data_IF_086893705333
#
_entry.id   IF_086893705333
#
_cell.length_a   1.000
_cell.length_b   1.000
_cell.length_c   1.000
_cell.angle_alpha   90.00
_cell.angle_beta   90.00
_cell.angle_gamma   90.00
#
_symmetry.space_group_name_H-M   'P 1'
#
loop_
_entity.id
_entity.type
_entity.pdbx_description
1 polymer ?
#
# COMPACT_ATOMS: atom_id res chain seq x y z
N UNK A 1 -40.89 9.71 -56.90
CA UNK A 1 -41.98 9.89 -57.33
C UNK A 1 -42.66 9.58 -56.14
N UNK A 2 -43.55 11.18 -55.69
CA UNK A 2 -44.53 11.84 -54.73
C UNK A 2 -45.73 10.81 -55.28
N UNK A 3 -46.47 10.53 -54.00
CA UNK A 3 -47.14 11.35 -53.03
C UNK A 3 -47.63 10.58 -51.79
N UNK A 4 -47.98 11.90 -51.23
CA UNK A 4 -49.01 12.21 -49.90
C UNK A 4 -49.65 10.82 -49.07
N UNK A 5 -50.32 12.24 -47.94
CA UNK A 5 -51.01 11.66 -46.79
C UNK A 5 -52.71 11.80 -46.69
N UNK A 6 -53.08 10.84 -45.77
CA UNK A 6 -54.37 12.12 -45.22
C UNK A 6 -54.35 11.28 -43.52
N UNK A 7 -54.25 12.39 -42.84
CA UNK A 7 -54.87 12.48 -41.35
C UNK A 7 -56.30 11.38 -40.86
N UNK A 8 -56.28 10.94 -40.43
CA UNK A 8 -57.32 11.26 -39.09
C UNK A 8 -57.68 10.86 -37.84
N UNK A 9 -58.08 11.81 -37.19
CA UNK A 9 -57.99 11.79 -35.66
C UNK A 9 -59.03 10.80 -35.00
N UNK A 10 -59.37 10.70 -33.83
CA UNK A 10 -59.94 10.91 -33.14
C UNK A 10 -59.58 10.13 -31.76
N UNK A 11 -59.81 11.31 -30.59
CA UNK A 11 -60.15 10.52 -28.95
C UNK A 11 -60.68 9.72 -28.31
N UNK A 12 -59.90 9.39 -27.30
CA UNK A 12 -60.12 8.43 -26.48
C UNK A 12 -59.58 8.87 -25.07
N UNK A 13 -60.51 9.15 -24.15
CA UNK A 13 -59.94 9.01 -22.68
C UNK A 13 -60.26 7.94 -22.08
N UNK A 14 -59.83 7.14 -21.27
CA UNK A 14 -60.56 5.65 -20.74
C UNK A 14 -59.61 5.79 -19.16
N UNK A 15 -59.89 5.78 -18.12
CA UNK A 15 -59.19 5.07 -16.96
C UNK A 15 -60.02 3.92 -16.73
N UNK A 16 -59.33 2.99 -15.75
CA UNK A 16 -59.50 1.84 -15.72
C UNK A 16 -59.29 0.72 -15.37
N UNK A 17 -58.69 0.62 -13.94
CA UNK A 17 -58.54 -0.24 -13.26
C UNK A 17 -58.08 -1.85 -13.71
N UNK A 18 -57.36 -2.87 -13.73
CA UNK A 18 -57.40 -3.84 -12.87
C UNK A 18 -57.96 -4.93 -13.17
N UNK A 19 -58.01 -6.02 -14.26
CA UNK A 19 -58.45 -7.35 -14.10
C UNK A 19 -57.39 -8.00 -14.64
N UNK A 20 -56.72 -9.29 -13.58
CA UNK A 20 -56.13 -10.24 -13.62
C UNK A 20 -57.17 -11.40 -14.48
N UNK A 21 -56.48 -11.89 -15.33
CA UNK A 21 -56.96 -13.30 -15.96
C UNK A 21 -56.23 -14.04 -16.11
N UNK A 22 -56.20 -15.06 -15.31
CA UNK A 22 -55.19 -16.33 -15.39
C UNK A 22 -56.01 -17.30 -16.72
N UNK A 23 -55.78 -17.29 -17.45
CA UNK A 23 -55.87 -18.63 -18.14
C UNK A 23 -54.76 -19.68 -18.15
N UNK A 24 -54.57 -20.66 -17.52
CA UNK A 24 -53.64 -22.16 -18.06
C UNK A 24 -54.56 -22.73 -19.52
N UNK A 25 -53.06 -22.48 -19.82
CA UNK A 25 -53.29 -22.61 -21.00
C UNK A 25 -51.68 -23.63 -21.78
N UNK A 26 -51.46 -24.88 -21.32
CA UNK A 26 -50.56 -25.69 -21.43
C UNK A 26 -50.57 -26.24 -22.98
N UNK A 27 -49.32 -26.09 -24.05
CA UNK A 27 -48.06 -26.82 -24.72
C UNK A 27 -47.96 -25.63 -25.89
N UNK A 28 -46.61 -26.48 -25.64
CA UNK A 28 -45.77 -26.08 -26.90
C UNK A 28 -45.10 -24.79 -27.76
N UNK A 29 -44.02 -23.97 -26.70
CA UNK A 29 -43.29 -22.96 -27.61
C UNK A 29 -41.96 -22.75 -26.63
N UNK A 30 -40.83 -22.70 -26.87
CA UNK A 30 -40.04 -22.67 -26.53
C UNK A 30 -39.71 -20.81 -26.46
N UNK A 31 -40.08 -20.33 -24.80
CA UNK A 31 -40.16 -19.31 -24.28
C UNK A 31 -38.72 -18.75 -24.43
N UNK A 32 -37.91 -18.76 -25.38
CA UNK A 32 -36.66 -17.96 -24.52
C UNK A 32 -36.95 -16.66 -24.05
N UNK A 33 -36.91 -16.81 -22.68
CA UNK A 33 -37.27 -15.57 -21.66
C UNK A 33 -36.23 -14.48 -22.05
N UNK A 34 -35.86 -14.10 -23.02
CA UNK A 34 -34.76 -12.68 -22.86
C UNK A 34 -35.39 -11.69 -21.67
N UNK A 35 -34.51 -12.28 -21.23
CA UNK A 35 -34.19 -11.65 -19.32
C UNK A 35 -33.89 -9.95 -20.08
N UNK A 36 -34.86 -9.31 -20.28
CA UNK A 36 -34.28 -7.80 -20.21
C UNK A 36 -33.36 -7.37 -19.48
N UNK A 37 -31.99 -7.17 -19.68
CA UNK A 37 -31.10 -6.32 -18.51
C UNK A 37 -31.39 -6.11 -17.47
N UNK A 38 -32.76 -5.31 -17.47
CA UNK A 38 -32.72 -3.94 -16.62
C UNK A 38 -33.05 -4.40 -15.32
N UNK A 39 -31.82 -4.53 -14.29
CA UNK A 39 -31.99 -3.69 -12.81
C UNK A 39 -32.12 -4.88 -11.55
N UNK A 40 -30.84 -6.12 -11.12
CA UNK A 40 -31.15 -6.22 -10.25
C UNK A 40 -30.67 -5.46 -9.30
N UNK A 41 -31.38 -4.64 -8.94
CA UNK A 41 -31.11 -3.46 -7.37
C UNK A 41 -31.51 -3.92 -6.51
N UNK A 42 -30.71 -4.52 -5.31
CA UNK A 42 -30.65 -4.86 -4.32
C UNK A 42 -30.87 -3.37 -3.46
N UNK A 43 -31.55 -3.17 -2.57
CA UNK A 43 -31.58 -1.53 -1.34
C UNK A 43 -30.26 -1.10 -1.46
N UNK A 44 -29.98 -0.08 -1.71
CA UNK A 44 -28.81 0.17 -1.38
C UNK A 44 -28.42 0.23 0.19
N UNK A 45 -27.22 -0.58 0.19
CA UNK A 45 -26.06 -0.76 0.82
C UNK A 45 -26.14 0.53 1.71
N UNK A 46 -26.68 0.89 3.24
CA UNK A 46 -26.35 2.50 3.98
C UNK A 46 -25.29 1.80 4.84
N UNK A 47 -24.38 2.45 4.99
CA UNK A 47 -23.26 2.55 5.52
C UNK A 47 -23.35 2.74 7.26
N UNK A 48 -23.09 2.28 8.60
CA UNK A 48 -23.40 2.63 9.55
C UNK A 48 -22.93 4.29 10.02
N UNK A 49 -23.32 5.11 10.67
CA UNK A 49 -23.41 6.25 10.98
C UNK A 49 -21.84 6.24 11.37
N UNK A 50 -21.59 5.61 12.56
CA UNK A 50 -20.05 5.46 12.77
C UNK A 50 -18.82 5.18 11.65
N UNK A 51 -19.74 4.86 11.15
CA UNK A 51 -18.31 4.67 9.74
C UNK A 51 -18.65 5.74 8.27
N UNK A 52 -19.64 7.05 8.65
CA UNK A 52 -19.58 8.32 7.40
C UNK A 52 -18.55 8.82 7.59
N UNK A 53 -17.64 9.10 8.44
CA UNK A 53 -16.65 10.00 8.58
C UNK A 53 -15.73 9.11 8.21
N UNK A 54 -15.39 7.84 8.13
CA UNK A 54 -14.63 6.90 7.26
C UNK A 54 -14.71 6.84 5.73
N UNK A 55 -16.23 7.13 5.79
CA UNK A 55 -15.97 6.79 4.35
C UNK A 55 -15.97 8.33 3.49
N UNK A 56 -16.28 9.65 3.90
CA UNK A 56 -15.85 11.14 3.86
C UNK A 56 -14.05 11.36 3.46
N UNK A 57 -13.49 10.55 4.27
CA UNK A 57 -12.09 10.59 4.27
C UNK A 57 -11.40 9.57 2.95
N UNK A 58 -12.15 8.88 2.81
CA UNK A 58 -11.81 7.90 1.13
C UNK A 58 -12.53 9.10 0.41
N UNK A 59 -13.75 9.18 0.27
CA UNK A 59 -13.98 10.70 -1.01
C UNK A 59 -13.03 11.14 -0.92
N UNK A 60 -12.35 11.84 0.07
CA UNK A 60 -11.62 12.58 -0.34
C UNK A 60 -10.12 12.86 -0.94
N UNK A 61 -9.77 11.23 -0.78
CA UNK A 61 -8.40 10.73 -0.96
C UNK A 61 -8.31 9.80 -2.52
N UNK A 62 -9.91 9.21 -2.71
CA UNK A 62 -10.20 8.40 -3.60
C UNK A 62 -11.40 8.57 -4.31
N UNK A 63 -11.04 9.93 -4.85
CA UNK A 63 -12.58 10.48 -5.61
C UNK A 63 -12.92 10.03 -6.51
N UNK A 64 -12.22 9.47 -7.36
CA UNK A 64 -12.54 8.73 -8.74
C UNK A 64 -13.46 7.34 -8.41
N UNK A 65 -13.56 6.89 -7.01
CA UNK A 65 -14.27 5.53 -6.80
C UNK A 65 -15.55 6.27 -6.69
N UNK A 66 -16.86 5.11 -7.33
CA UNK A 66 -18.18 5.69 -7.51
C UNK A 66 -18.52 5.27 -5.75
N UNK A 67 -19.73 5.48 -5.48
CA UNK A 67 -20.00 6.11 -4.36
C UNK A 67 -20.50 4.26 -4.06
N UNK A 68 -20.23 3.38 -4.54
CA UNK A 68 -20.93 1.62 -4.15
C UNK A 68 -19.49 1.08 -3.63
N UNK A 69 -17.89 1.86 -4.11
CA UNK A 69 -17.24 1.30 -4.30
C UNK A 69 -16.71 2.30 -2.97
N UNK A 70 -16.75 3.31 -2.78
CA UNK A 70 -16.37 3.72 -1.30
C UNK A 70 -16.97 3.10 -0.28
N UNK A 71 -18.59 3.15 -0.47
CA UNK A 71 -19.35 2.34 1.05
C UNK A 71 -18.57 0.94 0.92
N UNK A 72 -18.11 0.03 0.07
CA UNK A 72 -17.51 -1.28 0.60
C UNK A 72 -16.24 -0.82 1.05
N UNK A 73 -15.80 -0.06 0.72
CA UNK A 73 -14.23 0.15 1.13
C UNK A 73 -14.00 0.91 2.19
N UNK A 74 -15.08 1.32 2.83
CA UNK A 74 -15.28 2.35 4.49
C UNK A 74 -15.72 1.10 5.36
N UNK A 75 -16.85 0.10 4.60
CA UNK A 75 -17.55 -0.62 5.50
C UNK A 75 -16.19 -2.03 5.68
N UNK A 76 -15.43 -2.91 5.18
CA UNK A 76 -14.16 -2.97 5.01
C UNK A 76 -13.32 -2.25 6.19
N UNK A 77 -12.66 -1.41 5.74
CA UNK A 77 -11.57 -0.93 6.25
C UNK A 77 -12.58 -0.72 8.09
N UNK A 78 -13.39 -0.43 8.18
CA UNK A 78 -13.89 -0.11 9.36
C UNK A 78 -14.04 -1.26 10.65
N UNK A 79 -15.18 -2.23 9.58
CA UNK A 79 -15.19 -3.62 10.13
C UNK A 79 -13.76 -4.52 10.27
N UNK A 80 -12.90 -4.12 9.51
CA UNK A 80 -10.84 -4.25 10.05
C UNK A 80 -10.89 -4.13 10.93
N UNK A 81 -10.94 -2.60 11.37
CA UNK A 81 -10.15 -2.11 12.28
C UNK A 81 -11.05 -2.59 13.94
N UNK A 82 -12.55 -2.28 13.72
CA UNK A 82 -12.70 -3.25 14.87
C UNK A 82 -13.03 -4.43 15.01
N UNK A 83 -12.64 -5.37 14.18
CA UNK A 83 -12.09 -7.25 14.65
C UNK A 83 -10.81 -7.18 14.74
N UNK A 84 -9.81 -6.11 14.23
CA UNK A 84 -8.23 -5.94 14.44
C UNK A 84 -8.06 -7.30 13.89
N UNK A 85 -8.72 -7.61 11.93
CA UNK A 85 -8.97 -8.55 11.21
C UNK A 85 -9.37 -8.29 10.23
N UNK A 86 -8.90 -8.06 8.84
CA UNK A 86 -9.34 -8.36 7.75
C UNK A 86 -10.06 -9.91 7.10
N UNK A 87 -10.04 -10.71 8.25
CA UNK A 87 -10.46 -12.23 7.86
C UNK A 87 -12.55 -12.06 7.76
N UNK A 88 -13.10 -12.09 6.16
CA UNK A 88 -14.15 -11.74 6.16
C UNK A 88 -15.41 -11.90 7.23
N UNK A 89 -15.65 -13.09 7.42
CA UNK A 89 -16.58 -13.28 8.96
C UNK A 89 -16.17 -12.69 10.18
N UNK A 90 -14.83 -12.43 10.57
CA UNK A 90 -14.58 -11.38 11.72
C UNK A 90 -15.07 -10.04 11.55
N UNK A 91 -14.71 -9.33 10.25
CA UNK A 91 -15.29 -8.26 9.80
C UNK A 91 -16.85 -8.41 9.73
N UNK A 92 -17.50 -9.08 8.90
CA UNK A 92 -19.00 -9.19 9.40
C UNK A 92 -19.33 -9.26 11.07
N UNK A 93 -18.71 -9.90 11.66
CA UNK A 93 -19.18 -10.42 12.91
C UNK A 93 -18.54 -8.99 13.89
N UNK A 94 -17.86 -7.98 13.92
CA UNK A 94 -17.46 -7.09 13.83
C UNK A 94 -18.48 -5.87 13.44
N UNK A 95 -19.76 -6.15 12.20
CA UNK A 95 -20.41 -4.92 12.15
C UNK A 95 -21.65 -5.51 12.47
N UNK A 96 -21.81 -7.10 12.60
CA UNK A 96 -23.52 -6.99 12.93
C UNK A 96 -23.89 -6.36 14.13
N UNK A 97 -23.78 -5.77 15.17
CA UNK A 97 -24.66 -4.97 15.42
C UNK A 97 -25.06 -3.59 14.99
N UNK A 98 -24.89 -3.48 13.97
CA UNK A 98 -25.81 -2.40 13.32
C UNK A 98 -26.43 -2.73 11.73
N UNK A 99 -25.93 -4.18 11.54
CA UNK A 99 -26.67 -5.11 10.26
C UNK A 99 -26.65 -6.30 10.09
N UNK A 100 -27.61 -7.16 9.58
CA UNK A 100 -27.74 -8.53 9.47
C UNK A 100 -26.49 -9.23 8.89
N UNK A 101 -26.33 -9.77 9.51
CA UNK A 101 -24.49 -10.57 9.17
C UNK A 101 -24.56 -10.88 7.89
N UNK A 102 -25.43 -11.94 7.57
CA UNK A 102 -25.89 -12.45 5.90
C UNK A 102 -25.96 -11.58 5.23
N UNK A 103 -26.33 -10.05 5.02
CA UNK A 103 -26.34 -8.96 3.89
C UNK A 103 -24.98 -8.16 4.34
N UNK A 104 -24.00 -8.34 5.05
CA UNK A 104 -22.94 -7.67 5.12
C UNK A 104 -21.84 -8.80 4.91
N UNK A 105 -21.57 -9.87 5.03
CA UNK A 105 -20.54 -11.13 4.54
C UNK A 105 -21.12 -10.75 2.90
N UNK A 106 -22.27 -10.93 2.76
CA UNK A 106 -22.88 -11.45 1.14
C UNK A 106 -22.23 -9.80 0.43
N UNK A 107 -22.08 -8.76 0.70
CA UNK A 107 -21.82 -7.50 0.17
C UNK A 107 -20.23 -7.15 -0.18
N UNK A 108 -20.07 -7.54 1.23
CA UNK A 108 -18.17 -7.79 1.69
C UNK A 108 -17.83 -8.57 0.84
N UNK A 109 -18.53 -10.01 0.11
CA UNK A 109 -18.14 -10.54 -0.60
C UNK A 109 -18.19 -10.59 -1.85
N UNK A 110 -19.29 -9.78 -2.53
CA UNK A 110 -19.24 -8.85 -3.91
C UNK A 110 -18.12 -7.84 -4.26
N UNK A 111 -18.04 -7.18 -2.99
CA UNK A 111 -17.00 -6.34 -3.61
C UNK A 111 -15.68 -6.56 -3.45
N UNK A 112 -15.08 -7.80 -3.41
CA UNK A 112 -14.10 -8.48 -4.22
C UNK A 112 -13.96 -9.04 -5.44
N UNK A 113 -15.56 -9.30 -5.40
CA UNK A 113 -15.91 -10.73 -6.94
C UNK A 113 -15.06 -9.47 -7.97
N UNK A 114 -14.62 -9.79 -9.18
CA UNK A 114 -14.80 -9.37 -10.94
C UNK A 114 -16.00 -9.62 -11.30
N UNK A 115 -16.08 -8.60 -12.30
CA UNK A 115 -17.10 -8.18 -12.93
C UNK A 115 -18.43 -9.66 -13.19
N UNK A 116 -17.12 -10.28 -13.83
CA UNK A 116 -17.69 -11.72 -14.41
C UNK A 116 -18.40 -12.39 -13.38
N UNK A 117 -17.54 -12.81 -12.28
CA UNK A 117 -18.10 -13.71 -10.90
C UNK A 117 -19.62 -13.31 -10.47
N UNK A 118 -19.73 -12.50 -11.08
CA UNK A 118 -20.96 -11.57 -10.02
C UNK A 118 -22.57 -12.41 -10.45
N UNK A 119 -23.44 -12.60 -9.37
CA UNK A 119 -25.19 -13.01 -9.68
C UNK A 119 -25.50 -12.58 -11.16
N UNK A 120 -25.01 -11.07 -11.29
CA UNK A 120 -25.55 -10.69 -12.88
C UNK A 120 -23.93 -9.88 -13.30
N UNK A 121 -23.41 -10.59 -14.15
CA UNK A 121 -22.28 -10.31 -14.85
C UNK A 121 -22.09 -9.23 -15.09
N UNK A 122 -20.95 -8.26 -15.18
CA UNK A 122 -20.73 -6.88 -15.67
C UNK A 122 -19.62 -6.85 -15.66
N UNK A 123 -18.95 -5.87 -16.05
CA UNK A 123 -17.48 -5.30 -16.57
C UNK A 123 -17.01 -5.11 -15.21
N UNK A 124 -15.74 -5.20 -14.86
CA UNK A 124 -15.02 -4.82 -14.09
C UNK A 124 -15.17 -3.49 -13.23
N UNK A 125 -15.65 -3.71 -11.79
CA UNK A 125 -16.42 -2.48 -11.01
C UNK A 125 -14.93 -2.24 -10.34
N UNK A 126 -14.08 -2.23 -9.56
CA UNK A 126 -12.79 -2.15 -9.39
C UNK A 126 -11.61 -2.45 -10.01
N UNK A 127 -10.73 -1.71 -10.84
CA UNK A 127 -9.24 -1.35 -11.25
C UNK A 127 -8.71 -1.21 -10.16
N UNK A 128 -7.94 -1.92 -9.33
CA UNK A 128 -7.37 -1.35 -8.08
C UNK A 128 -5.85 -0.63 -8.75
N UNK A 129 -5.51 -0.51 -9.73
CA UNK A 129 -3.93 0.12 -10.04
C UNK A 129 -4.28 1.41 -10.26
N UNK A 130 -5.46 1.97 -10.71
CA UNK A 130 -6.10 3.28 -10.59
C UNK A 130 -6.21 3.70 -9.38
N UNK A 131 -5.93 2.95 -8.00
CA UNK A 131 -6.05 3.82 -6.97
C UNK A 131 -4.24 3.40 -6.17
N UNK A 132 -3.45 3.19 -6.63
CA UNK A 132 -1.95 3.44 -6.53
C UNK A 132 -1.17 5.17 -6.43
N UNK A 133 -1.49 5.91 -7.40
CA UNK A 133 -0.88 7.11 -7.53
C UNK A 133 -2.01 7.85 -6.62
N UNK A 134 -3.05 7.83 -6.20
CA UNK A 134 -4.48 8.60 -6.03
C UNK A 134 -4.14 8.27 -3.92
N UNK A 135 -3.82 6.68 -3.68
CA UNK A 135 -3.02 6.12 -2.74
C UNK A 135 -1.66 6.78 -1.44
N UNK A 136 -0.65 6.79 -2.74
CA UNK A 136 0.59 7.41 -2.57
C UNK A 136 0.16 8.76 -2.22
N UNK A 137 -0.81 9.77 -3.04
CA UNK A 137 -1.09 10.99 -2.58
C UNK A 137 -1.33 10.98 -1.17
N UNK A 138 -2.39 9.97 -0.82
CA UNK A 138 -3.09 10.28 0.36
C UNK A 138 -1.67 10.08 1.23
N UNK A 139 -0.66 9.60 1.59
CA UNK A 139 0.15 9.08 2.38
C UNK A 139 1.06 10.73 2.13
N UNK A 140 1.47 11.05 1.43
CA UNK A 140 1.91 12.62 1.27
C UNK A 140 1.28 13.57 1.69
N UNK A 141 -0.56 13.52 1.67
CA UNK A 141 -0.71 14.73 1.67
C UNK A 141 -0.80 14.80 3.60
N UNK A 142 -0.60 13.80 4.25
CA UNK A 142 -0.40 13.22 5.10
C UNK A 142 1.22 13.86 6.47
N UNK A 143 1.90 13.76 5.18
CA UNK A 143 3.55 13.84 5.34
C UNK A 143 3.90 14.89 6.14
N UNK A 144 5.21 15.01 6.50
CA UNK A 144 5.89 15.60 7.26
C UNK A 144 7.19 15.63 7.11
N UNK A 145 7.55 15.40 6.02
CA UNK A 145 9.38 15.66 5.60
C UNK A 145 9.24 15.99 3.87
N UNK A 146 10.25 16.48 3.18
CA UNK A 146 10.85 16.36 2.07
C UNK A 146 11.28 14.83 1.85
N UNK A 147 11.76 14.10 2.53
CA UNK A 147 12.31 12.66 2.30
C UNK A 147 11.34 11.66 2.43
N UNK A 148 11.08 10.36 1.62
CA UNK A 148 10.69 9.72 1.24
C UNK A 148 11.35 8.22 0.81
N UNK A 149 11.10 7.14 1.73
CA UNK A 149 11.72 5.80 1.62
C UNK A 149 11.02 5.21 1.10
N UNK A 150 10.94 4.07 0.31
CA UNK A 150 10.03 3.17 -1.01
C UNK A 150 11.12 2.09 -0.04
N UNK A 151 10.26 1.15 -0.12
CA UNK A 151 10.93 -0.35 -0.45
C UNK A 151 10.16 -1.45 -1.36
N UNK A 152 10.35 -1.83 -2.00
CA UNK A 152 10.23 -2.89 -2.95
C UNK A 152 10.87 -4.14 -1.80
N UNK A 153 9.98 -5.27 -2.14
CA UNK A 153 10.14 -6.64 -1.46
C UNK A 153 8.72 -7.65 -1.80
N UNK A 154 9.08 -8.35 -2.36
CA UNK A 154 7.96 -9.80 -2.89
C UNK A 154 7.59 -10.05 -1.07
N UNK A 155 6.48 -10.65 -1.18
CA UNK A 155 5.99 -11.41 -0.27
C UNK A 155 4.90 -12.66 -0.67
N UNK A 156 5.15 -13.92 0.01
CA UNK A 156 4.52 -14.85 -0.12
C UNK A 156 3.27 -15.20 0.96
N UNK A 157 2.39 -15.62 0.63
CA UNK A 157 1.43 -16.44 1.34
C UNK A 157 1.21 -17.41 0.99
N UNK A 158 2.15 -18.55 1.46
CA UNK A 158 1.88 -20.22 1.30
C UNK A 158 2.73 -20.07 0.14
N UNK A 159 1.91 -21.31 -0.44
CA UNK A 159 2.19 -21.82 -1.91
C UNK A 159 1.18 -21.16 -3.17
N UNK A 160 0.15 -20.39 -2.57
CA UNK A 160 -1.07 -19.76 -2.55
C UNK A 160 -0.75 -18.53 -3.58
N UNK A 161 -0.08 -17.26 -3.39
CA UNK A 161 -0.10 -16.46 -3.86
C UNK A 161 1.21 -15.73 -3.44
N UNK A 162 2.19 -14.72 -4.26
CA UNK A 162 3.04 -13.81 -4.29
C UNK A 162 3.13 -12.48 -4.93
N UNK A 163 3.23 -11.75 -4.03
CA UNK A 163 2.75 -10.26 -4.44
C UNK A 163 4.61 -9.67 -4.71
N UNK A 164 4.79 -8.93 -5.51
CA UNK A 164 5.56 -7.78 -5.45
C UNK A 164 4.83 -6.06 -4.50
N UNK A 165 5.63 -5.93 -3.89
CA UNK A 165 5.15 -4.75 -3.24
C UNK A 165 5.96 -3.66 -3.13
N UNK A 166 5.36 -2.48 -3.36
CA UNK A 166 5.76 -1.07 -3.13
C UNK A 166 5.36 -0.33 -1.90
N UNK A 167 5.70 -0.76 -1.15
CA UNK A 167 5.72 0.21 0.27
C UNK A 167 6.12 1.37 0.92
N UNK A 168 5.67 2.75 1.65
CA UNK A 168 5.83 3.59 2.37
C UNK A 168 6.64 3.37 3.50
N UNK A 169 8.04 3.43 3.85
CA UNK A 169 8.68 2.98 5.16
C UNK A 169 8.44 4.12 6.02
N UNK A 170 7.60 3.73 7.70
CA UNK A 170 7.45 4.59 8.12
C UNK A 170 7.14 4.22 9.57
N UNK A 171 8.10 4.33 10.73
CA UNK A 171 7.94 4.68 11.89
C UNK A 171 8.11 3.05 12.36
N UNK A 172 9.28 2.18 11.81
CA UNK A 172 9.27 0.60 12.27
C UNK A 172 8.01 -0.12 11.15
N UNK A 173 7.51 0.12 10.26
CA UNK A 173 6.49 -0.40 9.33
C UNK A 173 6.61 0.18 8.07
N UNK A 174 5.49 -0.43 7.50
CA UNK A 174 5.81 0.19 6.39
C UNK A 174 4.23 0.24 5.40
N UNK A 175 3.56 1.01 4.57
CA UNK A 175 2.39 1.20 4.39
C UNK A 175 2.74 0.83 2.90
N UNK A 176 1.48 -0.68 2.38
CA UNK A 176 1.57 -0.74 1.14
C UNK A 176 1.04 0.04 0.07
N UNK A 177 1.74 1.17 -0.53
CA UNK A 177 1.14 1.96 -2.04
C UNK A 177 1.08 1.58 -3.53
N UNK A 178 1.23 0.64 -3.81
CA UNK A 178 1.75 -0.53 -5.23
C UNK A 178 2.02 -1.86 -4.78
N UNK A 179 0.70 -2.92 -5.41
CA UNK A 179 1.46 -4.19 -5.68
C UNK A 179 0.67 -4.74 -6.67
N UNK A 180 1.70 -6.07 -7.55
CA UNK A 180 1.18 -6.94 -8.30
C UNK A 180 1.00 -8.50 -7.76
N UNK A 181 -0.27 -8.95 -7.95
CA UNK A 181 -0.27 -10.51 -7.18
C UNK A 181 -0.38 -11.40 -8.49
N UNK A 182 0.15 -12.22 -8.05
CA UNK A 182 0.37 -13.54 -8.90
C UNK A 182 0.00 -14.84 -7.86
N UNK A 183 -0.34 -15.97 -8.48
CA UNK A 183 -0.52 -16.91 -8.02
C UNK A 183 1.49 -18.04 -7.81
N UNK A 184 1.60 -18.39 -6.52
CA UNK A 184 2.76 -18.76 -6.56
C UNK A 184 3.59 -19.70 -7.52
N UNK A 185 2.91 -20.53 -7.87
CA UNK A 185 3.14 -21.30 -9.26
C UNK A 185 4.06 -20.76 -10.19
N UNK A 186 3.16 -19.84 -10.95
CA UNK A 186 3.26 -19.19 -11.82
C UNK A 186 4.83 -18.87 -12.01
N UNK A 187 5.23 -19.17 -13.40
CA UNK A 187 6.53 -18.54 -13.38
C UNK A 187 6.22 -17.02 -14.14
N UNK A 188 7.64 -16.24 -14.07
CA UNK A 188 7.50 -15.35 -14.72
C UNK A 188 8.75 -14.56 -14.01
N UNK A 189 8.96 -13.56 -14.70
CA UNK A 189 9.85 -12.16 -14.01
C UNK A 189 9.25 -11.39 -13.86
N UNK A 190 9.56 -10.85 -12.31
CA UNK A 190 9.08 -9.50 -11.05
C UNK A 190 9.36 -8.33 -11.94
N UNK A 191 9.97 -7.91 -13.19
CA UNK A 191 10.44 -7.40 -13.66
C UNK A 191 9.65 -5.64 -14.16
N UNK A 192 9.03 -6.54 -14.95
CA UNK A 192 7.68 -5.53 -16.07
C UNK A 192 7.11 -5.22 -14.57
N UNK A 193 6.52 -6.30 -14.61
CA UNK A 193 5.16 -5.74 -12.90
C UNK A 193 6.09 -4.84 -12.14
N UNK A 194 7.07 -4.94 -11.52
CA UNK A 194 8.00 -3.62 -10.95
C UNK A 194 7.26 -2.22 -11.21
N UNK A 195 8.31 -2.02 -12.99
CA UNK A 195 8.30 -1.55 -13.16
C UNK A 195 7.22 -0.79 -13.46
N UNK A 196 5.57 -1.64 -14.13
CA UNK A 196 4.31 -0.70 -13.88
C UNK A 196 3.88 -0.08 -12.32
N UNK A 197 4.32 -1.08 -11.52
CA UNK A 197 4.36 -0.10 -10.29
C UNK A 197 5.08 1.04 -9.61
N UNK A 198 6.62 0.92 -10.50
CA UNK A 198 6.67 2.32 -10.03
C UNK A 198 6.25 3.70 -11.22
N UNK A 199 6.03 3.39 -12.37
CA UNK A 199 5.45 4.13 -13.02
C UNK A 199 3.70 4.54 -12.70
N UNK A 200 3.22 3.62 -12.26
CA UNK A 200 2.08 4.00 -11.67
C UNK A 200 2.30 5.00 -10.28
N UNK A 201 3.09 5.41 -9.38
CA UNK A 201 3.34 6.11 -8.13
C UNK A 201 3.78 7.16 -8.65
N UNK A 202 4.87 7.30 -9.96
CA UNK A 202 5.17 8.82 -9.98
C UNK A 202 4.70 9.84 -9.92
N UNK A 203 3.58 9.96 -10.50
CA UNK A 203 2.58 10.79 -10.84
C UNK A 203 2.08 11.36 -9.55
N UNK A 204 2.17 10.93 -8.55
CA UNK A 204 1.84 11.07 -7.20
C UNK A 204 3.18 11.75 -6.54
N UNK A 205 4.04 11.62 -6.75
CA UNK A 205 5.83 11.95 -6.34
C UNK A 205 5.78 13.44 -6.27
N UNK A 206 5.94 14.72 -5.83
CA UNK A 206 6.28 15.94 -5.66
C UNK A 206 7.68 15.82 -6.59
N UNK A 207 7.89 16.91 -7.51
CA UNK A 207 8.98 16.92 -7.88
C UNK A 207 10.33 17.37 -6.63
N UNK A 208 9.73 18.28 -5.74
CA UNK A 208 10.79 18.85 -4.51
C UNK A 208 11.03 17.70 -3.35
N UNK A 209 10.85 16.26 -3.84
CA UNK A 209 10.80 15.67 -2.44
C UNK A 209 12.37 14.77 -2.84
N UNK A 210 13.05 14.12 -2.15
CA UNK A 210 14.04 13.44 -2.56
C UNK A 210 13.41 11.91 -1.97
N UNK A 211 13.53 11.04 -2.99
CA UNK A 211 12.90 9.68 -2.88
C UNK A 211 14.29 8.69 -3.17
N UNK A 212 14.25 7.90 -1.94
CA UNK A 212 14.90 6.74 -2.00
C UNK A 212 14.52 5.07 -2.28
N UNK A 213 14.90 4.67 -3.14
CA UNK A 213 14.10 3.44 -3.34
C UNK A 213 14.95 2.33 -3.00
N UNK A 214 14.41 1.22 -2.06
CA UNK A 214 15.41 0.08 -1.34
C UNK A 214 14.82 -1.10 -1.66
N UNK A 215 15.68 -1.83 -1.87
CA UNK A 215 15.75 -3.54 -2.40
C UNK A 215 16.83 -4.11 -2.24
N UNK A 216 16.37 -5.32 -1.79
CA UNK A 216 17.00 -6.11 -1.73
C UNK A 216 18.17 -6.94 -2.59
N UNK A 217 19.03 -8.18 -2.92
CA UNK A 217 19.63 -8.76 -3.68
C UNK A 217 18.81 -10.11 -4.44
N UNK A 218 17.59 -9.91 -3.88
CA UNK A 218 16.73 -10.98 -4.78
C UNK A 218 16.00 -9.98 -6.05
N UNK A 219 15.95 -8.96 -5.81
CA UNK A 219 15.33 -8.02 -7.22
C UNK A 219 16.34 -7.09 -7.32
N UNK A 220 16.98 -6.95 -6.52
CA UNK A 220 18.52 -6.03 -7.47
C UNK A 220 19.03 -6.17 -8.58
N UNK A 221 18.87 -5.18 -9.54
CA UNK A 221 19.62 -5.50 -11.31
C UNK A 221 20.01 -4.04 -12.06
N UNK A 222 20.57 -4.01 -12.51
CA UNK A 222 20.91 -2.61 -13.58
C UNK A 222 19.85 -2.60 -14.65
N UNK A 223 19.01 -3.34 -14.72
CA UNK A 223 17.65 -2.53 -15.05
C UNK A 223 16.73 -2.18 -13.85
N UNK A 224 16.57 -2.71 -13.29
CA UNK A 224 15.59 -1.85 -11.92
C UNK A 224 16.50 -0.33 -11.52
N UNK A 225 17.79 -0.40 -11.43
CA UNK A 225 18.33 0.78 -11.33
C UNK A 225 17.68 1.61 -12.24
N UNK A 226 18.15 1.59 -13.65
CA UNK A 226 18.12 2.61 -14.35
C UNK A 226 16.39 2.65 -14.10
N UNK A 227 15.02 2.06 -14.37
CA UNK A 227 13.47 2.16 -14.44
C UNK A 227 13.81 2.95 -12.66
N UNK A 228 14.57 3.24 -11.59
CA UNK A 228 14.09 4.01 -10.42
C UNK A 228 14.20 5.48 -10.61
N UNK A 229 15.44 5.52 -11.49
CA UNK A 229 15.92 6.82 -11.64
C UNK A 229 15.18 7.75 -12.88
N UNK A 230 14.92 6.81 -13.54
CA UNK A 230 13.64 7.54 -15.18
C UNK A 230 12.80 8.13 -14.59
N UNK A 231 12.57 7.47 -13.12
CA UNK A 231 11.29 8.31 -12.22
C UNK A 231 11.95 9.94 -11.80
N UNK A 232 12.76 10.03 -11.69
CA UNK A 232 13.55 11.28 -10.58
C UNK A 232 14.21 10.50 -9.48
N UNK A 233 14.32 9.41 -9.11
CA UNK A 233 14.30 8.75 -7.56
C UNK A 233 15.50 8.43 -7.68
N UNK A 234 16.24 7.98 -6.14
CA UNK A 234 17.27 7.45 -6.23
C UNK A 234 17.19 5.97 -5.94
N UNK A 235 18.32 5.19 -6.58
CA UNK A 235 17.98 3.62 -6.00
C UNK A 235 19.28 3.31 -5.09
N UNK A 236 18.76 2.46 -3.46
CA UNK A 236 19.67 1.98 -2.62
C UNK A 236 19.31 0.36 -2.61
N UNK A 237 20.43 0.25 -3.73
CA UNK A 237 19.69 -1.14 -3.76
C UNK A 237 20.78 -2.45 -3.37
N UNK A 238 20.64 -3.09 -2.41
CA UNK A 238 21.21 -4.29 -1.86
C UNK A 238 21.87 -4.91 -3.35
N UNK A 239 23.61 -6.14 -3.11
CA UNK A 239 23.66 -6.65 -3.99
C UNK A 239 24.58 -7.65 -3.18
N UNK A 240 24.65 -8.81 -3.85
CA UNK A 240 25.75 -9.70 -3.24
C UNK A 240 27.08 -9.08 -2.76
N UNK A 241 27.85 -10.08 -2.09
CA UNK A 241 29.13 -9.43 -1.68
C UNK A 241 30.04 -9.78 -2.37
N UNK A 242 30.07 -10.26 -3.74
CA UNK A 242 31.24 -10.90 -5.02
C UNK A 242 30.71 -9.81 -6.03
N UNK A 243 30.16 -8.53 -6.33
CA UNK A 243 30.21 -8.17 -7.21
C UNK A 243 31.52 -6.85 -6.89
N UNK A 244 31.87 -6.95 -8.08
CA UNK A 244 33.51 -6.19 -8.65
C UNK A 244 32.82 -4.18 -8.96
N UNK A 245 33.67 -3.58 -7.95
CA UNK A 245 33.60 -2.26 -8.30
C UNK A 245 35.12 -1.88 -8.50
N UNK A 246 35.21 -0.99 -9.44
CA UNK A 246 36.65 -0.21 -9.78
C UNK A 246 36.57 1.47 -9.06
N UNK A 247 36.71 1.09 -7.92
CA UNK A 247 37.06 3.16 -7.24
C UNK A 247 37.43 4.05 -8.06
N UNK A 248 36.94 5.22 -7.65
CA UNK A 248 37.83 6.05 -8.61
C UNK A 248 38.98 6.24 -8.27
N UNK A 249 40.07 6.46 -9.09
CA UNK A 249 41.68 5.96 -9.29
C UNK A 249 42.31 4.56 -8.86
N UNK A 250 41.89 3.76 -8.24
CA UNK A 250 41.50 2.64 -7.92
C UNK A 250 41.57 1.70 -8.92
N UNK A 251 42.31 0.19 -7.93
CA UNK A 251 41.81 -1.13 -8.45
C UNK A 251 40.61 -1.60 -8.54
N UNK A 252 39.86 -2.33 -10.01
CA UNK A 252 38.99 -2.86 -9.65
C UNK A 252 38.80 -4.05 -8.42
N UNK A 253 37.72 -4.27 -7.49
CA UNK A 253 37.91 -5.34 -6.71
C UNK A 253 36.47 -5.82 -6.27
N UNK A 254 36.57 -7.27 -5.65
CA UNK A 254 35.37 -7.64 -4.95
C UNK A 254 34.93 -6.48 -4.02
N UNK A 255 33.60 -6.06 -4.15
CA UNK A 255 32.66 -4.90 -3.15
C UNK A 255 33.14 -5.18 -1.50
N UNK A 256 33.03 -6.49 -1.24
CA UNK A 256 33.33 -7.04 0.58
C UNK A 256 34.76 -6.90 0.40
N UNK A 257 35.62 -6.32 -0.40
CA UNK A 257 36.99 -6.51 0.12
C UNK A 257 37.25 -4.89 0.43
N UNK A 258 36.24 -4.07 0.57
CA UNK A 258 36.54 -2.39 0.61
C UNK A 258 36.43 -1.94 2.58
N UNK A 259 35.81 -3.48 3.43
CA UNK A 259 36.04 -3.47 4.22
C UNK A 259 36.97 -4.70 5.10
N UNK A 260 38.05 -4.76 6.09
CA UNK A 260 38.47 -5.41 6.79
C UNK A 260 38.03 -6.19 7.83
N UNK A 261 36.91 -5.79 8.51
CA UNK A 261 36.10 -5.98 9.89
C UNK A 261 35.15 -5.53 9.93
N UNK A 262 34.33 -5.79 11.56
CA UNK A 262 33.25 -5.72 11.40
C UNK A 262 33.33 -3.90 12.53
N UNK A 263 32.40 -3.02 12.61
CA UNK A 263 32.25 -1.75 12.82
C UNK A 263 32.96 -0.83 11.80
N UNK A 264 33.13 -1.10 10.55
CA UNK A 264 34.10 -0.35 9.99
C UNK A 264 32.67 -0.01 8.13
N UNK A 265 32.82 0.86 7.91
CA UNK A 265 32.26 1.50 6.80
C UNK A 265 33.15 1.97 5.24
N UNK A 266 32.77 1.80 4.50
CA UNK A 266 33.49 2.45 3.34
C UNK A 266 32.59 3.03 2.22
N UNK A 267 32.60 3.82 1.98
CA UNK A 267 32.04 4.79 0.81
C UNK A 267 32.58 5.57 0.11
N UNK A 268 32.76 5.37 -1.62
CA UNK A 268 33.05 6.06 -2.70
C UNK A 268 32.58 5.90 -3.88
N UNK A 269 32.83 6.67 -4.80
CA UNK A 269 32.62 6.73 -6.19
C UNK A 269 33.49 6.14 -7.50
N UNK A 270 32.59 5.45 -7.95
CA UNK A 270 33.71 4.04 -9.45
C UNK A 270 32.59 3.60 -9.96
N UNK A 271 32.69 2.36 -10.74
CA UNK A 271 31.61 2.27 -11.60
C UNK A 271 31.53 0.53 -11.07
N UNK A 272 30.33 -0.25 -11.23
CA UNK A 272 30.07 -1.21 -10.49
C UNK A 272 30.06 -2.33 -12.05
N UNK A 273 30.46 -3.45 -11.73
CA UNK A 273 29.75 -4.53 -12.30
C UNK A 273 31.22 -4.17 -13.41
N UNK A 274 31.52 -5.50 -13.80
CA UNK A 274 32.92 -5.85 -15.17
C UNK A 274 31.73 -5.87 -16.29
N UNK A 275 30.76 -6.40 -16.46
CA UNK A 275 30.37 -6.81 -17.93
C UNK A 275 29.90 -5.16 -18.89
N UNK A 276 30.34 -4.68 -19.79
CA UNK A 276 29.31 -3.38 -20.49
C UNK A 276 28.35 -3.46 -20.24
N UNK A 277 27.37 -4.23 -20.21
CA UNK A 277 26.32 -3.76 -20.54
C UNK A 277 25.49 -3.85 -19.35
N UNK A 278 26.41 -4.23 -18.53
CA UNK A 278 25.87 -4.04 -16.70
C UNK A 278 26.60 -2.54 -16.32
N UNK A 279 27.67 -2.65 -16.21
CA UNK A 279 28.58 -1.26 -15.85
C UNK A 279 27.40 0.15 -15.62
N UNK A 280 27.69 0.72 -14.13
CA UNK A 280 27.23 1.15 -13.64
C UNK A 280 28.16 2.61 -12.81
N UNK A 281 27.71 3.94 -13.52
CA UNK A 281 28.55 4.69 -12.83
C UNK A 281 27.74 4.96 -11.38
N UNK A 282 28.48 5.01 -9.88
CA UNK A 282 27.64 4.74 -8.82
C UNK A 282 28.43 4.99 -7.74
N UNK A 283 27.99 5.30 -6.55
CA UNK A 283 28.76 5.31 -5.01
C UNK A 283 28.00 3.57 -4.66
N UNK A 284 29.50 3.41 -3.85
CA UNK A 284 29.38 2.10 -3.37
C UNK A 284 29.44 2.59 -2.17
N UNK A 285 28.46 1.72 -1.09
CA UNK A 285 28.49 1.39 0.21
C UNK A 285 28.76 -0.27 0.38
N UNK A 286 29.82 0.05 1.88
CA UNK A 286 29.84 -1.25 2.02
C UNK A 286 30.36 -1.22 3.80
N UNK A 287 28.67 -1.40 4.31
CA UNK A 287 28.65 -1.21 5.88
C UNK A 287 29.16 -2.45 6.71
N UNK A 288 30.01 -2.75 7.58
CA UNK A 288 29.75 -4.15 8.22
C UNK A 288 29.46 -3.68 9.37
N UNK A 289 28.70 -3.98 10.51
CA UNK A 289 28.37 -3.47 11.53
C UNK A 289 28.58 -5.15 12.36
N UNK A 290 29.03 -5.08 13.66
CA UNK A 290 29.17 -6.60 14.54
C UNK A 290 28.42 -7.46 14.63
N UNK A 291 26.84 -7.34 14.96
CA UNK A 291 25.75 -7.76 14.48
C UNK A 291 25.63 -8.41 13.37
N UNK A 292 26.17 -8.15 12.07
CA UNK A 292 26.19 -8.81 10.72
C UNK A 292 26.96 -10.27 10.94
N UNK A 293 26.07 -11.06 10.05
CA UNK A 293 27.15 -11.84 9.43
C UNK A 293 27.73 -11.41 8.35
N UNK A 294 27.61 -10.66 7.71
CA UNK A 294 28.31 -9.96 5.95
C UNK A 294 28.24 -8.74 6.33
N UNK A 295 28.88 -7.93 5.55
CA UNK A 295 28.55 -6.39 4.91
C UNK A 295 27.51 -6.15 4.52
N UNK A 296 26.83 -5.72 4.45
CA UNK A 296 25.63 -4.83 2.92
C UNK A 296 27.30 -4.01 2.24
N UNK A 297 26.63 -4.49 1.14
CA UNK A 297 26.87 -3.84 -0.25
C UNK A 297 25.71 -3.11 -0.79
N UNK A 298 25.49 -1.91 -0.99
CA UNK A 298 25.22 -1.14 -1.28
C UNK A 298 25.04 -0.11 -2.51
N UNK A 299 24.95 -0.22 -3.66
CA UNK A 299 25.21 0.72 -4.53
C UNK A 299 23.58 1.82 -4.57
N UNK A 300 24.19 3.02 -5.08
CA UNK A 300 23.17 4.29 -5.23
C UNK A 300 24.10 5.08 -6.50
N UNK A 301 23.27 6.08 -6.49
CA UNK A 301 23.18 7.58 -7.77
C UNK A 301 23.56 8.57 -6.89
N UNK A 302 23.17 8.70 -5.20
CA UNK A 302 23.96 9.80 -4.31
C UNK A 302 24.95 9.80 -4.34
N UNK A 303 25.83 11.07 -4.32
CA UNK A 303 27.57 11.48 -4.02
C UNK A 303 27.38 10.97 -2.69
N UNK A 304 28.88 10.64 -2.52
CA UNK A 304 29.55 9.72 -1.06
C UNK A 304 28.91 10.12 0.17
N UNK A 305 28.97 12.12 0.34
CA UNK A 305 28.66 13.19 1.35
C UNK A 305 27.05 13.46 0.91
N UNK A 306 26.24 12.72 0.22
CA UNK A 306 24.92 13.04 0.18
C UNK A 306 24.15 11.72 0.23
N UNK A 307 25.00 10.74 0.82
CA UNK A 307 24.30 9.14 1.74
C UNK A 307 24.68 8.84 2.50
N UNK A 308 23.68 8.64 3.53
CA UNK A 308 23.74 8.17 4.53
C UNK A 308 24.13 6.54 5.18
N UNK A 309 25.33 6.17 5.65
CA UNK A 309 25.70 4.47 5.57
C UNK A 309 24.86 3.50 6.19
N UNK A 310 23.85 4.11 7.40
CA UNK A 310 22.71 3.62 7.46
C UNK A 310 21.17 3.59 7.03
N UNK A 311 20.82 4.45 5.99
CA UNK A 311 19.71 4.33 5.29
C UNK A 311 19.68 3.46 4.78
N UNK A 312 19.94 2.10 4.49
CA UNK A 312 19.64 1.08 4.38
C UNK A 312 19.02 -0.05 5.67
N UNK A 313 19.44 0.54 6.02
CA UNK A 313 18.31 -0.13 7.52
C UNK A 313 17.04 -0.25 7.67
N UNK A 314 16.31 1.12 6.98
CA UNK A 314 15.39 1.20 6.83
C UNK A 314 14.21 0.52 6.03
N UNK A 315 15.21 -0.09 5.12
CA UNK A 315 14.44 -1.35 4.38
C UNK A 315 13.97 -2.14 5.35
N UNK A 316 14.42 -2.88 6.44
CA UNK A 316 14.08 -3.66 7.67
C UNK A 316 12.38 -3.92 8.04
N UNK A 317 11.99 -2.17 7.78
CA UNK A 317 10.68 -1.63 8.34
C UNK A 317 9.20 -2.40 7.36
N UNK A 318 10.17 -2.67 5.99
CA UNK A 318 9.12 -3.42 5.01
C UNK A 318 8.14 -4.63 5.87
N UNK A 319 9.80 -5.77 5.92
CA UNK A 319 9.36 -6.82 7.21
C UNK A 319 8.15 -7.25 8.07
N UNK A 320 8.68 -5.71 8.77
CA UNK A 320 7.71 -5.38 10.09
C UNK A 320 6.37 -5.41 9.66
N UNK A 321 5.94 -4.32 8.23
CA UNK A 321 4.89 -4.12 7.72
C UNK A 321 4.47 -5.30 7.20
N UNK A 322 4.58 -6.21 6.70
CA UNK A 322 4.18 -7.47 5.95
C UNK A 322 3.65 -8.36 7.17
N UNK A 323 4.41 -8.22 8.50
CA UNK A 323 4.20 -8.85 9.85
C UNK A 323 2.58 -7.85 10.43
N UNK A 324 2.89 -6.96 10.38
CA UNK A 324 1.74 -5.91 10.78
C UNK A 324 0.34 -6.16 9.89
N UNK A 325 0.40 -6.66 8.30
CA UNK A 325 -0.37 -7.16 7.60
C UNK A 325 -0.98 -9.00 8.03
N UNK A 326 0.19 -9.73 7.96
CA UNK A 326 0.07 -10.94 8.80
C UNK A 326 -0.44 -10.67 10.43
N UNK A 327 0.36 -11.25 11.10
CA UNK A 327 0.17 -11.98 12.32
C UNK A 327 -0.31 -10.26 13.44
N UNK A 328 0.52 -9.82 13.29
CA UNK A 328 0.49 -8.18 14.19
C UNK A 328 -0.65 -7.29 13.93
N UNK A 329 -1.09 -7.46 13.05
CA UNK A 329 -2.87 -6.69 12.81
C UNK A 329 -3.56 -7.34 12.07
N UNK A 330 -3.80 -6.97 10.85
CA UNK A 330 -5.06 -7.63 10.30
C UNK A 330 -5.15 -9.24 9.52
N UNK A 331 -4.36 -9.83 10.33
CA UNK A 331 -4.58 -11.39 9.96
C UNK A 331 -5.03 -11.79 8.91
N UNK A 332 -3.81 -11.32 7.46
CA UNK A 332 -4.03 -11.89 5.88
C UNK A 332 -3.78 -12.89 5.66
N UNK A 333 -2.82 -13.32 6.59
CA UNK A 333 -2.74 -15.13 6.44
C UNK A 333 -3.45 -15.67 6.46
N UNK A 334 -4.79 -15.87 7.33
CA UNK A 334 -5.52 -16.38 7.89
C UNK A 334 -6.62 -16.25 7.14
N UNK A 335 -6.49 -15.79 5.88
CA UNK A 335 -7.50 -15.22 4.46
C UNK A 335 -7.48 -16.37 4.01
N UNK A 336 -8.73 -17.27 3.21
CA UNK A 336 -8.62 -17.91 2.75
C UNK A 336 -8.52 -18.12 0.99
N UNK A 337 -8.31 -16.83 0.64
CA UNK A 337 -8.74 -16.03 -1.04
C UNK A 337 -7.03 -16.39 -1.63
N UNK A 338 -7.30 -16.68 -2.95
CA UNK A 338 -5.96 -17.02 -3.46
C UNK A 338 -6.22 -16.77 -5.16
N UNK A 339 -7.69 -16.17 -5.53
CA UNK A 339 -7.69 -15.66 -7.11
C UNK A 339 -6.89 -13.90 -6.78
N UNK A 340 -5.78 -13.81 -7.68
CA UNK A 340 -4.82 -12.73 -7.83
C UNK A 340 -6.00 -11.50 -7.42
N UNK A 341 -7.30 -11.57 -8.68
CA UNK A 341 -7.97 -10.25 -8.49
C UNK A 341 -8.48 -9.72 -7.29
N UNK A 342 -9.43 -10.91 -6.83
CA UNK A 342 -9.76 -10.55 -5.06
C UNK A 342 -8.87 -10.55 -4.16
N UNK A 343 -7.52 -10.79 -4.36
CA UNK A 343 -6.51 -10.63 -3.50
C UNK A 343 -5.96 -9.03 -3.48
N UNK A 344 -6.18 -8.68 -4.55
CA UNK A 344 -5.51 -6.86 -5.16
C UNK A 344 -6.46 -6.19 -4.36
N UNK A 345 -7.64 -6.73 -4.59
CA UNK A 345 -8.70 -5.50 -4.15
C UNK A 345 -9.03 -5.77 -2.55
N UNK A 346 -8.30 -6.65 -1.77
CA UNK A 346 -8.55 -6.90 -0.58
C UNK A 346 -7.21 -6.33 0.11
N UNK A 347 -5.88 -6.11 -0.34
CA UNK A 347 -4.64 -5.33 -0.58
C UNK A 347 -5.08 -4.20 -0.38
N UNK A 348 -6.21 -3.54 -1.07
CA UNK A 348 -6.60 -2.00 -1.22
C UNK A 348 -7.20 -2.03 0.50
N UNK A 349 -8.28 -2.65 1.14
CA UNK A 349 -8.43 -2.86 2.44
C UNK A 349 -7.55 -2.79 3.23
N UNK A 350 -6.19 -3.70 3.21
CA UNK A 350 -5.02 -3.73 4.58
C UNK A 350 -3.88 -2.69 3.82
N UNK A 351 -4.17 -1.53 2.91
CA UNK A 351 -3.56 -0.58 2.88
C UNK A 351 -3.86 0.47 3.81
N UNK A 352 -5.46 0.82 3.43
CA UNK A 352 -6.15 1.96 4.02
C UNK A 352 -6.05 1.85 5.52
N UNK A 353 -6.54 0.70 5.76
CA UNK A 353 -6.43 0.51 7.29
C UNK A 353 -5.25 0.85 8.01
N UNK A 354 -3.76 0.40 7.07
CA UNK A 354 -2.75 0.40 7.63
C UNK A 354 -1.95 2.00 7.53
N UNK A 355 -2.22 2.78 6.84
CA UNK A 355 -2.38 3.91 6.76
C UNK A 355 -3.22 4.45 7.67
N UNK A 356 -4.12 4.39 7.79
CA UNK A 356 -4.83 5.12 9.31
C UNK A 356 -4.51 4.68 10.19
N UNK A 357 -3.86 3.49 10.77
CA UNK A 357 -3.78 3.27 11.97
C UNK A 357 -2.48 3.80 12.35
N UNK A 358 -1.36 3.53 10.91
CA UNK A 358 -0.02 4.67 11.35
C UNK A 358 -0.53 5.82 11.76
N UNK A 359 -1.17 6.27 11.07
CA UNK A 359 -1.49 8.17 11.18
C UNK A 359 -2.55 8.60 12.53
N UNK A 360 -2.86 8.03 13.00
CA UNK A 360 -3.79 7.75 14.14
C UNK A 360 -2.46 7.64 15.30
N UNK A 361 -1.89 6.31 15.26
CA UNK A 361 -0.91 5.93 15.90
C UNK A 361 -0.19 6.86 16.07
N UNK A 362 0.32 7.67 15.14
CA UNK A 362 1.46 8.73 15.05
C UNK A 362 0.63 10.33 16.29
N UNK A 363 -0.28 10.27 15.74
CA UNK A 363 -0.35 11.18 16.56
C UNK A 363 -0.89 11.27 18.48
N UNK A 364 -1.15 9.59 18.61
CA UNK A 364 -0.86 8.87 19.99
C UNK A 364 0.20 9.48 20.54
N UNK A 365 1.38 8.84 19.77
CA UNK A 365 2.98 8.80 20.33
C UNK A 365 3.87 10.18 20.26
N UNK A 366 3.13 11.40 19.62
CA UNK A 366 3.46 12.23 19.44
C UNK A 366 2.78 13.77 20.32
N UNK A 367 1.40 13.01 20.98
CA UNK A 367 0.75 13.05 21.88
C UNK A 367 1.67 13.14 23.46
N UNK A 368 1.72 11.39 23.13
CA UNK A 368 2.67 10.98 24.88
C UNK A 368 3.83 11.88 24.86
N UNK A 369 4.39 12.08 24.05
CA UNK A 369 6.03 13.21 24.01
C UNK A 369 5.58 14.22 24.54
N UNK A 370 4.45 14.73 23.85
CA UNK A 370 4.17 15.99 24.78
C UNK A 370 3.38 15.96 25.88
N UNK A 371 2.69 14.92 26.33
CA UNK A 371 2.65 15.14 27.80
C UNK A 371 0.67 15.35 27.58
N UNK A 372 0.89 15.64 26.82
CA UNK A 372 -1.04 15.97 26.47
C UNK A 372 -2.15 14.72 25.78
N UNK A 373 -3.01 15.13 26.04
CA UNK A 373 -4.08 14.05 25.40
C UNK A 373 -4.46 14.21 23.66
N UNK A 374 -4.20 13.27 22.76
CA UNK A 374 -3.87 12.95 21.82
C UNK A 374 -5.18 13.42 21.44
N UNK A 375 -6.34 13.98 21.79
CA UNK A 375 -7.30 14.95 21.02
C UNK A 375 -7.23 16.26 21.02
N UNK A 376 -6.24 16.84 21.87
CA UNK A 376 -5.89 18.21 22.11
C UNK A 376 -5.20 18.42 21.09
N UNK A 377 -4.08 17.40 20.52
CA UNK A 377 -2.79 18.27 19.31
C UNK A 377 -3.53 18.43 18.61
N UNK A 378 -3.13 19.82 18.38
CA UNK A 378 -3.87 20.60 17.27
C UNK A 378 -2.81 20.54 15.40
N UNK A 379 -1.51 19.76 15.86
CA UNK A 379 -0.44 20.26 14.48
C UNK A 379 0.14 18.98 15.05
N UNK A 380 0.90 18.46 13.94
CA UNK A 380 2.21 17.90 14.36
C UNK A 380 3.25 18.36 15.21
N UNK A 381 4.09 17.57 16.16
CA UNK A 381 5.50 18.36 16.53
C UNK A 381 6.46 18.99 15.41
N UNK A 382 7.34 20.07 15.32
CA UNK A 382 8.20 20.15 14.62
C UNK A 382 9.23 18.87 15.02
N UNK A 383 9.69 18.39 13.48
CA UNK A 383 10.79 17.56 13.40
C UNK A 383 11.97 17.85 14.57
N UNK A 384 11.94 16.77 15.04
CA UNK A 384 12.83 16.48 16.35
C UNK A 384 14.26 16.82 15.97
N UNK A 385 15.25 17.64 15.97
CA UNK A 385 16.74 17.39 15.13
C UNK A 385 17.09 16.25 16.03
N UNK A 386 17.94 15.65 14.69
CA UNK A 386 18.46 14.50 15.24
C UNK A 386 19.93 14.41 16.51
N UNK A 387 18.97 13.89 17.47
CA UNK A 387 19.58 14.13 18.57
C UNK A 387 20.82 13.44 18.41
N UNK A 388 21.86 14.58 19.05
CA UNK A 388 23.55 13.08 19.18
C UNK A 388 23.55 12.32 20.16
N UNK A 389 22.42 11.69 20.16
CA UNK A 389 22.05 10.41 21.29
C UNK A 389 22.44 9.50 20.06
N UNK A 390 23.08 8.47 20.57
CA UNK A 390 22.77 7.18 19.41
C UNK A 390 21.52 7.01 19.00
N UNK A 391 21.39 7.01 17.64
CA UNK A 391 20.03 6.33 17.25
C UNK A 391 19.13 5.18 17.51
N UNK A 392 20.02 4.43 18.15
CA UNK A 392 19.67 3.16 18.55
C UNK A 392 19.40 3.45 19.91
N UNK A 393 19.27 4.83 20.57
CA UNK A 393 18.46 5.03 22.24
C UNK A 393 17.46 5.72 22.15
N UNK A 394 16.93 5.53 20.73
CA UNK A 394 15.06 5.73 21.05
C UNK A 394 15.13 4.53 22.21
N UNK A 395 14.08 4.89 23.65
CA UNK A 395 13.69 3.36 23.99
C UNK A 395 13.02 2.54 23.27
N UNK A 396 13.21 1.68 23.31
CA UNK A 396 12.49 0.75 22.18
C UNK A 396 11.18 0.70 22.56
N UNK A 397 10.46 0.62 21.27
CA UNK A 397 8.66 0.81 21.45
C UNK A 397 8.41 0.27 21.99
N UNK A 398 7.67 0.28 23.26
CA UNK A 398 6.78 -0.60 24.23
C UNK A 398 5.56 -1.42 23.48
N UNK A 399 4.88 -0.55 22.83
CA UNK A 399 3.80 -0.47 21.73
C UNK A 399 4.13 0.10 20.71
N UNK A 400 3.81 -0.45 19.59
CA UNK A 400 4.20 0.11 17.92
C UNK A 400 3.24 1.10 17.84
N UNK A 401 3.87 1.32 16.94
CA UNK A 401 2.72 2.98 16.42
C UNK A 401 1.48 2.62 16.10
N UNK A 402 1.42 1.66 15.22
CA UNK A 402 0.41 0.91 14.53
C UNK A 402 -0.79 0.13 15.58
N UNK A 403 -0.28 -0.14 16.47
CA UNK A 403 -0.97 -0.77 17.40
C UNK A 403 -1.55 0.18 18.53
N UNK A 404 -1.10 1.57 18.61
CA UNK A 404 -1.48 2.23 19.30
C UNK A 404 -3.14 2.79 18.71
N UNK A 405 -2.64 3.33 16.84
CA UNK A 405 -3.60 3.23 16.31
C UNK A 405 -4.60 2.93 16.30
N UNK A 406 -4.78 1.10 15.68
CA UNK A 406 -5.70 0.66 16.22
C UNK A 406 -6.68 0.51 17.48
N UNK A 407 -5.75 0.35 18.20
CA UNK A 407 -7.00 0.60 19.10
C UNK A 407 -7.28 1.94 19.55
N UNK A 408 -6.87 3.38 19.26
CA UNK A 408 -7.95 4.27 19.73
C UNK A 408 -8.89 4.51 18.47
N UNK A 409 -8.29 4.08 16.99
CA UNK A 409 -9.47 4.26 15.84
C UNK A 409 -10.76 3.22 16.41
N UNK A 410 -10.38 2.02 17.05
CA UNK A 410 -11.55 1.38 17.68
C UNK A 410 -12.60 1.82 18.38
N UNK A 411 -11.94 2.53 19.24
CA UNK A 411 -12.95 3.41 20.36
C UNK A 411 -13.22 4.63 19.63
N UNK A 412 -12.64 5.14 18.63
CA UNK A 412 -13.26 6.86 17.94
C UNK A 412 -14.42 6.24 16.84
N UNK A 413 -13.90 4.88 16.42
CA UNK A 413 -15.10 4.53 15.98
C UNK A 413 -16.22 4.64 16.38
N UNK A 414 -16.29 3.90 17.13
CA UNK A 414 -17.60 2.91 17.92
C UNK A 414 -18.09 4.40 18.36
N UNK A 415 -17.19 5.55 18.76
CA UNK A 415 -18.23 6.60 19.48
C UNK A 415 -18.63 7.77 17.91
N UNK A 416 -17.76 7.39 16.59
CA UNK A 416 -18.55 8.01 15.44
C UNK A 416 -18.01 9.41 15.32
N UNK A 417 -16.52 9.65 16.37
CA UNK A 417 -15.98 10.73 16.21
C UNK A 417 -14.39 10.58 16.13
N UNK A 418 -14.25 10.14 14.67
CA UNK A 418 -12.76 10.03 14.12
C UNK A 418 -12.30 11.64 14.22
N UNK A 419 -10.95 11.60 14.22
CA UNK A 419 -10.29 12.79 14.22
C UNK A 419 -10.33 13.57 12.75
N UNK A 420 -10.22 14.39 12.94
CA UNK A 420 -10.42 15.43 11.62
C UNK A 420 -8.90 15.73 10.85
N UNK A 421 -8.40 15.58 12.09
CA UNK A 421 -6.31 16.32 11.85
C UNK A 421 -5.42 14.98 11.84
N UNK A 422 -4.95 14.26 11.03
CA UNK A 422 -4.22 13.40 11.57
C UNK A 422 -3.13 13.72 10.39
N UNK A 423 -1.65 12.99 10.41
CA UNK A 423 -0.66 13.87 9.93
C UNK A 423 0.66 12.01 10.09
N UNK A 424 1.25 12.09 9.34
CA UNK A 424 2.24 11.12 9.31
C UNK A 424 3.91 11.94 9.08
N UNK A 425 4.37 11.81 10.64
CA UNK A 425 5.57 12.69 10.71
C UNK A 425 6.92 11.59 10.94
N UNK A 426 7.37 11.43 9.62
CA UNK A 426 8.37 10.53 9.84
C UNK A 426 9.92 10.21 10.69
N UNK A 427 10.17 9.34 11.02
CA UNK A 427 11.21 9.15 11.07
C UNK A 427 12.92 9.98 10.88
N UNK A 428 13.80 10.86 11.53
CA UNK A 428 15.02 11.38 10.59
C UNK A 428 15.83 9.46 10.04
N UNK A 429 15.79 9.65 8.82
CA UNK A 429 16.52 8.55 8.42
C UNK A 429 17.73 8.47 9.83
N UNK A 430 17.96 7.28 9.42
CA UNK A 430 18.98 6.93 10.62
C UNK A 430 20.33 7.11 10.58
N UNK A 431 21.46 7.77 11.17
CA UNK A 431 22.52 8.00 11.26
C UNK A 431 23.46 6.72 12.06
N UNK A 432 24.48 6.90 11.60
CA UNK A 432 25.67 5.20 11.67
C UNK A 432 25.82 5.64 13.55
N UNK A 433 25.69 4.30 14.33
CA UNK A 433 26.55 4.11 15.40
C UNK A 433 27.71 5.21 15.62
N UNK A 434 28.09 5.49 16.82
CA UNK A 434 28.85 6.28 17.33
C UNK A 434 30.67 5.15 16.78
N UNK A 435 30.07 4.42 17.10
CA UNK A 435 32.03 3.56 16.63
C UNK A 435 31.68 3.29 15.61
N UNK A 436 30.66 3.40 14.45
CA UNK A 436 31.42 3.31 13.31
C UNK A 436 32.35 3.76 12.72
N UNK A 437 33.72 3.09 11.90
CA UNK A 437 34.60 4.13 11.35
C UNK A 437 34.28 4.15 9.98
N UNK A 438 34.01 5.11 9.61
CA UNK A 438 33.62 5.11 8.16
C UNK A 438 34.49 6.27 6.93
N UNK A 439 35.14 5.12 6.51
CA UNK A 439 35.84 6.05 5.29
C UNK A 439 35.10 6.41 3.67
N UNK A 440 35.77 7.27 4.02
CA UNK A 440 35.20 8.16 2.55
C UNK A 440 35.63 8.79 1.52
N UNK A 441 35.73 7.89 0.11
CA UNK A 441 36.71 8.57 -0.69
C UNK A 441 36.01 9.04 -2.22
N UNK A 442 35.64 10.73 -1.82
CA UNK A 442 34.97 11.49 -2.75
C UNK A 442 35.61 11.89 -4.07
#
# INVERSE_FOLDING_TARGET
MRPNIPLVSLTGVGNGRNRRTLSLGRRTGIHILVCDTTRCRRPPMRLPRECYQMQKTIETHLPHLSQAQMTGLALWVCGAILAGSACQNAVASALSPWRKWNNLRQYLREWLYDGSDRTSPCQTQLDVTLCFAPLLRWVLAWWYSERLALAIDPTLKGDQTTAIVISVLYRSCAIPVAWHIRHADQPGSWMDPTVELLQALAPAVPENMTVIVLCDRGIASPKLWQQIRDQGWHPGMRYRKNITFGADGGKRLPAQRFVSRPDTAWIGRGTAFNTPKAQRRCTLLVVWYSEQEEPWIILTDLAPDQVGPSWYALRFWIELGFKAIKSLGWKWDKTRRTDPTRVSRHWLVLSVATLLALAYGTRVEDAQERRIAPGNLRAPPKALAPNHRDPWSRPARTVSVIRHGIDWLRRLLIKGRLWSRVWLLPEPWPEPKLNLEITRHV
#
